data_IF_078560664193
#
_entry.id   IF_078560664193
#
_cell.length_a   1.000
_cell.length_b   1.000
_cell.length_c   1.000
_cell.angle_alpha   90.00
_cell.angle_beta   90.00
_cell.angle_gamma   90.00
#
_symmetry.space_group_name_H-M   'P 1'
#
loop_
_entity.id
_entity.type
_entity.pdbx_description
1 polymer ?
#
# COMPACT_ATOMS: atom_id res chain seq x y z
N UNK A 1 -22.50 -45.14 -63.02
CA UNK A 1 -23.47 -45.05 -61.50
C UNK A 1 -23.40 -44.12 -61.02
N UNK A 2 -24.37 -43.49 -60.58
CA UNK A 2 -24.65 -42.66 -59.76
C UNK A 2 -24.74 -43.14 -58.15
N UNK A 3 -24.86 -42.11 -57.25
CA UNK A 3 -25.76 -41.94 -56.08
C UNK A 3 -24.96 -41.04 -55.00
N UNK A 4 -25.05 -39.30 -55.31
CA UNK A 4 -24.97 -38.64 -54.32
C UNK A 4 -26.18 -38.74 -53.30
N UNK A 5 -25.86 -38.54 -51.65
CA UNK A 5 -27.30 -38.45 -51.29
C UNK A 5 -26.18 -38.03 -49.75
N UNK A 6 -26.64 -36.71 -49.56
CA UNK A 6 -26.50 -35.68 -48.97
C UNK A 6 -27.65 -36.12 -47.90
N UNK A 7 -27.67 -35.80 -46.40
CA UNK A 7 -29.03 -35.93 -45.62
C UNK A 7 -29.11 -33.81 -45.55
N UNK A 8 -30.63 -33.97 -45.59
CA UNK A 8 -31.20 -32.61 -45.62
C UNK A 8 -30.98 -32.32 -44.24
N UNK A 9 -30.56 -31.15 -43.79
CA UNK A 9 -30.67 -30.31 -42.36
C UNK A 9 -32.08 -29.81 -42.58
N UNK A 10 -33.03 -29.94 -41.40
CA UNK A 10 -33.85 -29.29 -41.68
C UNK A 10 -33.63 -28.26 -40.63
N UNK A 11 -34.31 -26.91 -41.64
CA UNK A 11 -34.52 -25.83 -40.65
C UNK A 11 -35.72 -25.37 -39.95
N UNK A 12 -35.50 -25.50 -38.86
CA UNK A 12 -36.24 -25.52 -37.63
C UNK A 12 -35.95 -24.06 -37.09
N UNK A 13 -36.73 -22.83 -37.89
CA UNK A 13 -36.46 -21.93 -37.37
C UNK A 13 -37.18 -21.24 -35.68
N UNK A 14 -35.87 -21.61 -34.80
CA UNK A 14 -36.77 -21.04 -33.31
C UNK A 14 -35.83 -19.70 -33.87
N UNK A 15 -36.87 -18.56 -33.82
CA UNK A 15 -36.26 -17.18 -33.59
C UNK A 15 -36.10 -17.25 -32.09
N UNK A 16 -34.64 -17.11 -32.08
CA UNK A 16 -33.93 -16.76 -30.66
C UNK A 16 -33.96 -14.99 -30.54
N UNK A 17 -35.66 -14.93 -29.67
CA UNK A 17 -35.51 -13.64 -29.53
C UNK A 17 -34.45 -13.02 -27.98
N UNK A 18 -33.15 -12.79 -28.68
CA UNK A 18 -32.28 -12.02 -27.35
C UNK A 18 -33.08 -11.02 -26.47
N UNK A 19 -33.38 -11.43 -25.28
CA UNK A 19 -33.86 -9.89 -24.90
C UNK A 19 -33.06 -8.86 -24.83
N UNK A 20 -33.47 -7.76 -25.85
CA UNK A 20 -32.99 -6.47 -26.09
C UNK A 20 -32.96 -5.71 -24.64
N UNK A 21 -33.28 -6.20 -23.16
CA UNK A 21 -32.67 -5.61 -21.70
C UNK A 21 -32.61 -6.59 -21.03
N UNK A 22 -30.93 -6.68 -21.07
CA UNK A 22 -30.07 -6.57 -19.93
C UNK A 22 -30.09 -5.81 -19.42
N UNK A 23 -30.96 -5.43 -18.65
CA UNK A 23 -31.39 -4.13 -17.30
C UNK A 23 -29.80 -4.66 -16.82
N UNK A 24 -28.94 -3.02 -17.35
CA UNK A 24 -27.60 -3.14 -16.82
C UNK A 24 -28.56 -2.76 -15.29
N UNK A 25 -28.27 -3.23 -14.45
CA UNK A 25 -28.56 -2.90 -12.83
C UNK A 25 -27.23 -1.96 -12.64
N UNK A 26 -27.30 -1.08 -12.46
CA UNK A 26 -25.93 -0.13 -12.82
C UNK A 26 -25.52 -0.41 -11.36
N UNK A 27 -24.25 -0.87 -11.34
CA UNK A 27 -23.57 -1.14 -9.92
C UNK A 27 -23.45 0.57 -9.53
N UNK A 28 -24.57 0.70 -8.41
CA UNK A 28 -24.17 2.65 -8.30
C UNK A 28 -22.95 2.43 -7.11
N UNK A 29 -21.57 2.83 -8.04
CA UNK A 29 -20.51 2.88 -7.56
C UNK A 29 -20.67 4.38 -5.98
N UNK A 30 -20.21 3.48 -5.33
CA UNK A 30 -20.49 4.08 -4.20
C UNK A 30 -20.04 5.79 -4.12
N UNK A 31 -20.25 6.36 -4.27
CA UNK A 31 -19.79 8.01 -4.23
C UNK A 31 -18.28 8.31 -3.24
N UNK A 32 -17.08 9.01 -3.53
CA UNK A 32 -16.24 9.62 -2.84
C UNK A 32 -16.51 9.72 -1.63
N UNK A 33 -17.25 10.69 -1.25
CA UNK A 33 -17.75 10.99 0.37
C UNK A 33 -18.46 10.09 1.18
N UNK A 34 -18.81 8.93 0.50
CA UNK A 34 -19.39 7.71 0.85
C UNK A 34 -18.50 6.82 1.33
N UNK A 35 -17.18 6.64 -0.01
CA UNK A 35 -16.01 5.90 0.86
C UNK A 35 -15.19 6.45 1.67
N UNK A 36 -14.36 7.52 1.64
CA UNK A 36 -14.18 8.35 2.80
C UNK A 36 -14.66 8.14 4.05
N UNK A 37 -16.03 8.92 4.72
CA UNK A 37 -16.94 8.76 5.60
C UNK A 37 -16.80 7.04 6.13
N UNK A 38 -16.93 6.13 5.42
CA UNK A 38 -16.66 4.45 5.77
C UNK A 38 -15.75 4.16 5.98
N UNK A 39 -14.49 4.33 5.52
CA UNK A 39 -13.39 4.08 5.40
C UNK A 39 -12.55 4.62 6.98
N UNK A 40 -13.37 5.95 7.23
CA UNK A 40 -12.78 7.02 8.51
C UNK A 40 -13.88 6.29 9.93
N UNK A 41 -14.73 6.32 9.73
CA UNK A 41 -15.55 5.41 10.50
C UNK A 41 -15.49 3.35 10.99
N UNK A 42 -14.82 3.29 9.98
CA UNK A 42 -13.65 1.84 10.73
C UNK A 42 -12.42 1.97 10.57
N UNK A 43 -11.94 2.90 10.30
CA UNK A 43 -10.36 3.27 11.12
C UNK A 43 -10.28 3.85 12.48
N UNK A 44 -11.18 4.67 12.76
CA UNK A 44 -11.92 5.41 14.80
C UNK A 44 -12.19 3.72 15.41
N UNK A 45 -12.79 2.75 14.58
CA UNK A 45 -13.42 1.49 15.24
C UNK A 45 -11.86 0.06 15.33
N UNK A 46 -11.16 0.21 14.20
CA UNK A 46 -10.42 -0.88 14.04
C UNK A 46 -9.22 -0.70 13.46
N UNK A 47 -8.74 0.74 13.65
CA UNK A 47 -7.93 1.17 13.52
C UNK A 47 -6.49 0.93 13.75
N UNK A 48 -4.83 0.57 13.60
CA UNK A 48 -4.06 0.85 14.83
C UNK A 48 -3.59 2.19 14.89
N UNK A 49 -3.75 2.87 16.43
CA UNK A 49 -3.35 3.86 16.94
C UNK A 49 -2.48 4.07 17.84
N UNK A 50 -1.58 2.86 18.27
CA UNK A 50 -0.87 2.16 19.30
C UNK A 50 0.70 2.57 18.29
N UNK A 51 1.18 3.34 17.16
CA UNK A 51 1.96 2.69 16.22
C UNK A 51 3.19 4.28 17.30
N UNK A 52 4.17 3.85 17.72
CA UNK A 52 5.29 4.80 18.11
C UNK A 52 5.35 6.03 17.32
N UNK A 53 5.37 6.35 16.22
CA UNK A 53 5.48 7.75 15.25
C UNK A 53 3.93 7.80 14.65
N UNK A 54 2.86 7.15 15.57
CA UNK A 54 1.27 8.08 15.74
C UNK A 54 1.26 8.93 16.41
N UNK A 55 2.01 8.15 17.86
CA UNK A 55 2.84 9.15 19.14
C UNK A 55 3.43 10.16 19.04
N UNK A 56 3.19 11.80 19.34
CA UNK A 56 3.97 12.43 19.69
C UNK A 56 4.58 13.07 17.72
N UNK A 57 3.53 13.33 17.45
CA UNK A 57 3.87 13.62 15.54
C UNK A 57 4.61 14.57 15.70
N UNK A 58 5.96 14.40 15.07
CA UNK A 58 6.63 15.62 14.48
C UNK A 58 6.78 14.84 12.86
N UNK A 59 7.51 16.02 11.85
CA UNK A 59 7.93 15.69 10.43
C UNK A 59 9.00 14.69 10.50
N UNK A 60 10.16 14.69 11.10
CA UNK A 60 10.89 13.65 11.44
C UNK A 60 10.95 12.39 12.04
N UNK A 61 10.08 12.59 12.82
CA UNK A 61 9.28 11.21 13.12
C UNK A 61 8.53 10.13 11.95
N UNK A 62 7.56 10.68 11.29
CA UNK A 62 7.06 10.47 9.96
C UNK A 62 7.84 10.57 9.30
N UNK A 63 8.70 10.60 8.74
CA UNK A 63 9.31 10.82 7.78
C UNK A 63 10.78 9.62 8.05
N UNK A 64 11.44 9.44 9.22
CA UNK A 64 12.36 7.90 9.16
C UNK A 64 10.71 6.93 9.59
N UNK A 65 9.99 6.88 10.09
CA UNK A 65 9.16 5.75 9.84
C UNK A 65 8.70 5.25 8.34
N UNK A 66 8.18 6.25 7.55
CA UNK A 66 7.91 5.86 6.07
C UNK A 66 9.30 4.86 5.19
N UNK A 67 10.84 5.87 5.60
CA UNK A 67 11.47 5.20 5.14
C UNK A 67 12.05 3.82 5.71
N UNK A 68 11.51 3.46 7.02
CA UNK A 68 12.01 2.04 7.71
C UNK A 68 10.82 1.34 7.24
N UNK A 69 9.76 1.40 6.97
CA UNK A 69 8.56 0.85 6.54
C UNK A 69 8.63 0.28 5.13
N UNK A 70 9.07 1.03 3.99
CA UNK A 70 9.36 0.41 2.79
C UNK A 70 9.92 -0.64 3.05
N UNK A 71 9.30 -1.74 2.02
CA UNK A 71 9.54 -3.31 1.93
C UNK A 71 10.43 -3.78 3.22
N UNK A 72 9.50 -3.42 4.58
CA UNK A 72 9.60 -3.98 6.01
C UNK A 72 8.59 -3.77 6.65
N UNK A 73 8.33 -5.19 7.50
CA UNK A 73 6.91 -5.61 8.27
C UNK A 73 7.33 -4.64 9.45
N UNK A 74 5.96 -3.63 9.89
CA UNK A 74 6.07 -2.76 11.14
C UNK A 74 6.49 -3.66 12.13
N UNK A 75 6.00 -4.75 12.53
CA UNK A 75 6.51 -5.97 13.62
C UNK A 75 8.38 -5.47 13.67
N UNK A 76 9.05 -5.07 12.87
CA UNK A 76 10.30 -5.44 12.60
C UNK A 76 10.57 -3.94 13.05
N UNK A 77 10.05 -2.97 12.08
CA UNK A 77 10.57 -1.82 12.30
C UNK A 77 10.53 -1.23 13.73
N UNK A 78 9.39 -2.00 14.44
CA UNK A 78 9.00 -1.02 16.17
C UNK A 78 10.13 -0.94 16.98
N UNK A 79 10.97 -2.26 16.86
CA UNK A 79 11.70 -2.08 17.56
C UNK A 79 13.40 -1.20 17.00
N UNK A 80 13.48 -1.31 15.89
CA UNK A 80 14.65 -0.47 15.06
C UNK A 80 13.80 0.88 15.12
N UNK A 81 12.95 1.86 15.43
CA UNK A 81 12.25 3.10 15.10
C UNK A 81 12.59 3.95 16.38
N UNK A 82 11.99 2.90 17.62
CA UNK A 82 12.57 3.35 18.94
C UNK A 82 14.28 3.52 18.96
N UNK A 83 15.01 2.79 18.73
CA UNK A 83 16.63 2.53 19.52
C UNK A 83 16.84 3.91 18.02
N UNK A 84 16.48 4.23 16.99
CA UNK A 84 16.86 5.42 16.24
C UNK A 84 16.55 6.07 16.75
N UNK A 85 15.44 6.86 17.43
CA UNK A 85 14.43 8.00 17.79
C UNK A 85 15.31 8.48 18.89
N UNK A 86 15.86 6.98 19.53
CA UNK A 86 16.82 7.55 21.22
C UNK A 86 18.43 8.44 20.73
N UNK A 87 18.95 7.32 19.83
CA UNK A 87 20.14 8.06 19.28
C UNK A 87 20.01 8.93 18.47
N UNK A 88 18.82 9.31 17.79
CA UNK A 88 18.82 10.16 16.81
C UNK A 88 17.87 10.89 17.05
N UNK A 89 17.29 12.00 17.75
CA UNK A 89 16.12 12.41 18.33
C UNK A 89 16.06 13.45 17.55
N UNK A 90 16.21 14.02 16.42
CA UNK A 90 16.08 15.06 15.49
C UNK A 90 17.18 15.10 13.97
N UNK A 91 16.13 15.76 12.98
CA UNK A 91 17.00 15.70 11.84
C UNK A 91 18.75 16.50 11.71
N UNK A 92 18.87 17.13 12.89
CA UNK A 92 20.09 18.26 13.23
C UNK A 92 21.07 16.91 13.40
N UNK A 93 20.81 15.80 14.61
CA UNK A 93 21.58 14.82 15.21
C UNK A 93 21.53 13.77 14.08
N UNK A 94 20.82 13.38 13.28
CA UNK A 94 21.30 12.68 11.71
C UNK A 94 21.61 13.25 10.85
N UNK A 95 21.85 14.65 10.56
CA UNK A 95 23.03 15.16 9.58
C UNK A 95 24.38 15.13 10.36
N UNK A 96 24.29 15.33 11.78
CA UNK A 96 25.90 15.36 12.16
C UNK A 96 26.26 13.70 12.86
N UNK A 97 25.91 13.04 12.68
CA UNK A 97 26.23 11.66 12.96
C UNK A 97 27.17 11.05 12.02
N UNK A 98 28.04 10.72 12.64
CA UNK A 98 28.92 9.67 11.61
C UNK A 98 27.87 8.45 10.58
N UNK A 99 28.52 8.47 9.46
CA UNK A 99 27.97 7.40 8.43
C UNK A 99 27.58 6.50 9.05
N UNK A 100 28.91 6.06 9.80
CA UNK A 100 28.75 4.19 10.34
C UNK A 100 27.89 4.22 11.78
N UNK A 101 27.93 5.48 12.20
CA UNK A 101 26.81 5.05 13.23
C UNK A 101 25.47 5.17 12.77
N UNK A 102 24.88 5.76 11.90
CA UNK A 102 23.68 5.61 11.09
C UNK A 102 23.56 4.22 10.49
N UNK A 103 24.25 3.89 9.56
CA UNK A 103 24.80 1.95 9.08
C UNK A 103 24.22 1.32 10.32
N UNK A 104 25.20 1.77 11.41
CA UNK A 104 25.09 0.63 12.61
C UNK A 104 23.71 0.78 13.12
N UNK A 105 23.00 1.96 13.69
CA UNK A 105 21.49 1.50 13.94
C UNK A 105 20.42 1.10 12.49
N UNK A 106 20.51 0.75 11.81
CA UNK A 106 20.53 0.03 10.43
C UNK A 106 20.27 -1.18 10.03
N UNK A 107 21.36 -1.64 11.00
CA UNK A 107 21.88 -2.83 10.86
C UNK A 107 20.91 -4.03 11.14
N UNK A 108 20.36 -4.32 9.96
CA UNK A 108 19.47 -5.54 9.97
C UNK A 108 17.99 -5.12 9.18
N UNK A 109 17.64 -3.97 8.95
CA UNK A 109 16.35 -3.64 8.12
C UNK A 109 17.00 -3.75 6.35
N UNK A 110 18.09 -4.56 6.23
CA UNK A 110 18.38 -4.23 4.33
C UNK A 110 18.30 -3.27 4.08
N UNK A 111 18.85 -3.18 2.63
CA UNK A 111 18.70 -1.92 1.55
C UNK A 111 19.12 -0.78 2.19
N UNK A 112 20.66 -0.63 2.58
CA UNK A 112 21.57 0.26 3.16
C UNK A 112 21.18 1.60 2.38
N UNK A 113 21.24 1.20 1.32
CA UNK A 113 20.83 2.93 0.20
C UNK A 113 19.52 3.74 0.69
N UNK A 114 18.99 3.47 1.70
CA UNK A 114 18.04 4.29 2.08
C UNK A 114 18.08 4.73 3.29
N UNK A 115 19.15 4.13 3.99
CA UNK A 115 19.78 5.09 5.70
C UNK A 115 20.76 6.03 4.75
N UNK A 116 21.19 5.90 4.06
CA UNK A 116 22.31 6.70 2.99
C UNK A 116 21.70 7.87 2.61
N UNK A 117 20.70 7.32 2.11
CA UNK A 117 19.77 8.31 1.14
C UNK A 117 18.85 9.61 2.28
N UNK A 118 18.72 9.00 3.56
CA UNK A 118 18.15 9.69 4.72
C UNK A 118 18.73 10.26 5.26
N UNK A 119 20.25 9.83 5.52
CA UNK A 119 21.17 10.93 6.12
C UNK A 119 21.42 12.03 4.66
N UNK A 120 21.62 11.89 3.74
CA UNK A 120 22.15 12.65 3.09
C UNK A 120 20.89 13.88 2.77
N UNK A 121 20.04 13.43 2.81
CA UNK A 121 18.38 14.05 3.21
C UNK A 121 18.71 14.69 4.06
N UNK A 122 19.08 14.77 5.39
CA UNK A 122 19.15 15.21 6.21
C UNK A 122 20.12 16.57 6.32
N UNK A 123 21.44 16.60 5.71
CA UNK A 123 22.14 17.72 5.43
C UNK A 123 21.96 18.48 4.46
N UNK A 124 20.67 18.87 3.74
CA UNK A 124 20.56 19.57 2.85
C UNK A 124 19.85 20.79 3.60
#
# INVERSE_FOLDING_TARGET
>A
MNCSGAPSRRSTGATFHIPTHISTRALQAMQPEQFSSAVLDWYDRHGRHDLPWQQDITPYRVWVSEIMLQQTQVSTVLSYFDRFMEALPSVQALADAPEDEVLHLWTGLGYYTRARNLQKTAKI
#
